data_IF_355723270327
#
_entry.id   IF_355723270327
#
_cell.length_a   1.000
_cell.length_b   1.000
_cell.length_c   1.000
_cell.angle_alpha   90.00
_cell.angle_beta   90.00
_cell.angle_gamma   90.00
#
_symmetry.space_group_name_H-M   'P 1'
#
loop_
_entity.id
_entity.type
_entity.pdbx_description
1 polymer ?
#
# COMPACT_ATOMS: atom_id res chain seq x y z
N UNK A 1 -40.01 34.48 -30.94
CA UNK A 1 -38.76 33.09 -30.84
C UNK A 1 -38.19 32.92 -29.07
N UNK A 2 -38.33 31.98 -29.16
CA UNK A 2 -38.29 31.89 -27.66
C UNK A 2 -36.93 30.47 -27.68
N UNK A 3 -35.73 31.00 -27.60
CA UNK A 3 -34.64 29.94 -27.37
C UNK A 3 -34.99 29.52 -25.88
N UNK A 4 -35.14 28.20 -26.64
CA UNK A 4 -35.03 27.23 -24.98
C UNK A 4 -33.46 26.73 -24.87
N UNK A 5 -32.80 27.30 -23.88
CA UNK A 5 -31.67 26.11 -23.44
C UNK A 5 -31.43 25.21 -23.08
N UNK A 6 -31.23 23.59 -23.52
CA UNK A 6 -30.70 22.47 -23.37
C UNK A 6 -30.14 22.75 -22.33
N UNK A 7 -30.19 22.69 -21.35
CA UNK A 7 -29.16 22.29 -20.26
C UNK A 7 -28.92 21.09 -20.49
N UNK A 8 -27.75 20.29 -20.51
CA UNK A 8 -27.53 18.65 -20.31
C UNK A 8 -27.62 18.98 -18.71
N UNK A 9 -28.92 17.71 -18.07
CA UNK A 9 -29.01 17.62 -16.95
C UNK A 9 -27.81 16.43 -16.53
N UNK A 10 -26.93 16.89 -15.62
CA UNK A 10 -25.76 16.26 -15.58
C UNK A 10 -26.07 15.42 -14.53
N UNK A 11 -25.50 13.74 -15.26
CA UNK A 11 -26.16 12.48 -14.75
C UNK A 11 -25.72 12.46 -12.94
N UNK A 12 -26.59 11.88 -11.99
CA UNK A 12 -25.62 11.78 -10.68
C UNK A 12 -24.74 10.48 -11.10
N UNK A 13 -23.37 10.85 -10.78
CA UNK A 13 -22.37 10.33 -10.61
C UNK A 13 -22.72 8.83 -10.08
N UNK A 14 -22.84 7.57 -10.20
CA UNK A 14 -23.33 6.71 -9.41
C UNK A 14 -22.13 6.58 -8.53
N UNK A 15 -22.66 6.49 -7.12
CA UNK A 15 -21.58 6.49 -5.94
C UNK A 15 -21.83 4.96 -5.76
N UNK A 16 -19.89 4.53 -6.25
CA UNK A 16 -19.83 3.32 -6.35
C UNK A 16 -19.78 2.27 -5.54
N UNK A 17 -21.00 1.81 -4.99
CA UNK A 17 -20.05 1.21 -3.47
C UNK A 17 -19.00 0.38 -4.19
N UNK A 18 -18.42 0.03 -4.91
CA UNK A 18 -17.02 -1.08 -5.17
C UNK A 18 -15.85 -0.54 -5.49
N UNK A 19 -15.83 0.71 -5.36
CA UNK A 19 -14.98 1.68 -5.50
C UNK A 19 -14.36 2.21 -3.64
N UNK A 20 -14.79 1.94 -2.65
CA UNK A 20 -14.78 1.69 -1.36
C UNK A 20 -13.90 0.55 -0.90
N UNK A 21 -14.11 -0.25 -1.60
CA UNK A 21 -13.59 -1.86 -1.22
C UNK A 21 -12.73 -2.00 -1.64
N UNK A 22 -12.49 -1.95 -3.56
CA UNK A 22 -11.55 -2.20 -4.22
C UNK A 22 -10.11 -1.36 -3.12
N UNK A 23 -10.62 -0.12 -2.86
CA UNK A 23 -9.64 0.72 -2.19
C UNK A 23 -8.72 -0.03 -1.05
N UNK A 24 -10.31 -0.21 -0.14
CA UNK A 24 -9.51 -1.25 0.85
C UNK A 24 -8.59 -2.54 0.34
N UNK A 25 -9.01 -3.18 -0.27
CA UNK A 25 -8.60 -4.47 -0.75
C UNK A 25 -7.16 -4.11 -1.35
N UNK A 26 -6.82 -2.96 -1.96
CA UNK A 26 -5.51 -2.63 -2.69
C UNK A 26 -4.66 -2.31 -1.26
N UNK A 27 -5.10 -1.68 -0.08
CA UNK A 27 -4.33 -1.04 0.99
C UNK A 27 -4.01 -2.20 1.48
N UNK A 28 -5.10 -3.19 1.75
CA UNK A 28 -4.28 -4.26 2.26
C UNK A 28 -3.70 -5.08 1.86
N UNK A 29 -3.55 -5.24 0.67
CA UNK A 29 -2.59 -6.29 0.10
C UNK A 29 -1.54 -5.25 -0.06
N UNK A 30 -1.34 -3.82 -0.30
CA UNK A 30 -0.36 -3.22 -0.39
C UNK A 30 0.22 -3.35 1.44
N UNK A 31 0.12 -3.26 1.87
CA UNK A 31 -0.05 -3.54 3.39
C UNK A 31 0.86 -4.96 3.87
N UNK A 32 -0.04 -6.17 3.56
CA UNK A 32 0.97 -7.23 3.60
C UNK A 32 2.12 -7.41 2.74
N UNK A 33 2.42 -6.70 1.60
CA UNK A 33 3.70 -6.71 0.61
C UNK A 33 4.78 -6.22 1.51
N UNK A 34 4.36 -5.00 1.99
CA UNK A 34 5.39 -4.06 3.16
C UNK A 34 5.49 -4.55 4.72
N UNK A 35 4.01 -6.12 5.01
CA UNK A 35 4.31 -6.11 6.83
C UNK A 35 6.08 -6.15 6.80
N UNK A 36 6.50 -7.28 6.59
CA UNK A 36 7.81 -7.43 6.90
C UNK A 36 9.01 -6.31 7.13
N UNK A 37 9.21 -5.35 5.93
CA UNK A 37 9.65 -3.97 6.05
C UNK A 37 9.00 -3.25 7.22
N UNK A 38 8.43 -2.99 7.61
CA UNK A 38 7.49 -2.42 8.85
C UNK A 38 7.71 -3.07 9.96
N UNK A 39 7.60 -4.23 9.92
CA UNK A 39 8.11 -4.84 11.20
C UNK A 39 9.32 -4.94 11.51
N UNK A 40 10.70 -4.89 10.45
CA UNK A 40 11.79 -4.91 11.02
C UNK A 40 11.82 -3.20 11.22
N UNK A 41 11.07 -1.94 10.50
CA UNK A 41 11.85 -0.82 11.01
C UNK A 41 11.14 -0.36 12.25
N UNK A 42 10.09 -0.87 13.02
CA UNK A 42 9.54 -0.99 14.18
C UNK A 42 10.33 -1.53 15.10
N UNK A 43 10.95 -2.68 14.93
CA UNK A 43 11.40 -3.93 15.76
C UNK A 43 12.91 -2.97 16.06
N UNK A 44 13.46 -1.51 15.29
CA UNK A 44 14.67 -0.82 15.29
C UNK A 44 14.23 0.66 15.96
N UNK A 45 13.03 0.85 16.76
CA UNK A 45 12.46 1.94 17.26
C UNK A 45 13.15 1.82 18.63
N UNK A 46 12.98 3.06 19.55
CA UNK A 46 13.40 2.56 20.90
C UNK A 46 12.26 2.22 21.51
N UNK A 47 12.36 1.06 22.65
CA UNK A 47 11.33 0.50 23.47
C UNK A 47 10.56 1.42 23.98
N UNK A 48 9.25 1.21 23.94
CA UNK A 48 8.21 1.83 24.48
C UNK A 48 6.88 0.91 23.99
N UNK A 49 5.43 1.37 24.56
CA UNK A 49 3.86 1.29 24.26
C UNK A 49 4.29 0.95 22.68
N UNK A 50 4.41 2.19 21.74
CA UNK A 50 4.03 2.33 20.35
C UNK A 50 4.70 0.84 19.48
N UNK A 51 5.96 1.08 20.02
CA UNK A 51 6.45 -0.26 19.50
C UNK A 51 6.21 -1.22 19.79
N UNK A 52 5.50 -1.88 20.95
CA UNK A 52 5.30 -3.15 21.51
C UNK A 52 3.99 -3.55 21.05
N UNK A 53 2.76 -2.35 20.36
CA UNK A 53 1.51 -2.36 19.58
C UNK A 53 1.96 -2.67 18.57
N UNK A 54 2.63 -1.85 17.35
CA UNK A 54 2.73 -1.99 16.43
C UNK A 54 3.46 -3.81 15.56
N UNK A 55 4.17 -3.87 17.18
CA UNK A 55 5.23 -5.34 16.58
C UNK A 55 4.08 -6.37 16.70
N UNK A 56 2.94 -6.65 17.60
CA UNK A 56 1.64 -7.16 18.37
C UNK A 56 0.74 -6.96 17.04
N UNK A 57 0.56 -5.99 16.25
CA UNK A 57 0.01 -5.95 15.22
C UNK A 57 0.52 -6.54 13.80
N UNK A 58 2.03 -6.23 13.87
CA UNK A 58 2.83 -6.50 12.55
C UNK A 58 3.29 -7.70 12.26
N UNK A 59 3.87 -8.30 13.29
CA UNK A 59 4.14 -10.11 13.35
C UNK A 59 3.07 -10.76 12.73
N UNK A 60 1.46 -11.21 12.98
CA UNK A 60 1.15 -12.13 12.08
C UNK A 60 1.07 -11.41 10.48
N UNK A 61 1.08 -10.51 10.35
CA UNK A 61 0.80 -10.05 9.31
C UNK A 61 1.91 -10.18 8.34
N UNK A 62 3.34 -9.77 9.32
CA UNK A 62 4.55 -10.55 8.50
C UNK A 62 4.60 -11.84 8.46
N UNK A 63 4.55 -12.55 9.62
CA UNK A 63 4.63 -14.06 9.33
C UNK A 63 3.43 -14.62 8.51
N UNK A 64 2.22 -14.11 8.10
CA UNK A 64 1.58 -14.57 6.83
C UNK A 64 2.42 -14.32 5.77
N UNK A 65 2.53 -13.21 5.24
CA UNK A 65 3.37 -12.45 3.91
C UNK A 65 4.19 -13.16 3.97
N UNK A 66 4.72 -13.81 4.78
CA UNK A 66 6.29 -14.40 5.44
C UNK A 66 6.29 -15.79 4.07
N UNK A 67 4.70 -16.70 5.02
CA UNK A 67 4.24 -17.64 4.08
C UNK A 67 3.44 -17.46 2.69
N UNK A 68 3.23 -17.05 2.00
CA UNK A 68 2.89 -16.35 1.06
C UNK A 68 3.69 -16.01 -0.17
N UNK A 69 5.21 -15.94 0.44
CA UNK A 69 6.07 -15.40 -0.36
C UNK A 69 5.85 -13.96 -0.68
N UNK A 70 5.40 -13.62 -0.32
CA UNK A 70 4.61 -11.52 -0.65
C UNK A 70 5.93 -10.68 -0.49
N UNK A 71 6.55 -11.11 -0.13
CA UNK A 71 8.21 -10.68 0.35
C UNK A 71 9.29 -10.91 -1.36
N UNK A 72 8.69 -11.66 -1.92
CA UNK A 72 9.63 -11.74 -2.88
C UNK A 72 9.21 -10.46 -4.03
N UNK A 73 8.18 -10.33 -4.69
CA UNK A 73 7.87 -9.19 -5.39
C UNK A 73 8.88 -7.50 -4.69
N UNK A 74 9.06 -7.44 -3.36
CA UNK A 74 9.74 -6.58 -3.25
C UNK A 74 10.70 -6.71 -3.42
N UNK A 75 11.85 -7.88 -3.17
CA UNK A 75 12.88 -8.01 -3.05
C UNK A 75 13.46 -8.02 -4.39
N UNK A 76 12.37 -8.29 -5.68
CA UNK A 76 12.43 -8.01 -6.88
C UNK A 76 12.78 -6.73 -7.35
N UNK A 77 12.02 -5.75 -6.78
CA UNK A 77 12.17 -4.11 -6.84
C UNK A 77 12.97 -3.75 -6.02
N UNK A 78 13.68 -3.93 -5.12
CA UNK A 78 14.98 -4.07 -4.48
C UNK A 78 15.97 -4.13 -5.73
N UNK A 79 16.26 -5.02 -5.80
CA UNK A 79 17.12 -6.28 -6.63
C UNK A 79 17.25 -4.93 -7.99
N UNK A 80 16.33 -4.59 -8.36
CA UNK A 80 16.21 -4.70 -10.15
C UNK A 80 16.39 -2.85 -9.83
N UNK A 81 15.66 -2.13 -9.02
CA UNK A 81 15.63 -0.73 -8.97
C UNK A 81 16.90 -0.13 -8.54
N UNK A 82 17.24 -0.56 -6.72
CA UNK A 82 18.33 -0.39 -6.11
C UNK A 82 19.33 -0.08 -6.94
N UNK A 83 19.92 -1.59 -7.31
CA UNK A 83 20.89 -1.96 -8.47
C UNK A 83 21.07 -0.89 -9.19
N UNK A 84 19.82 -0.50 -10.13
CA UNK A 84 19.84 0.93 -11.40
C UNK A 84 20.53 2.18 -10.38
N UNK A 85 19.42 2.56 -9.49
CA UNK A 85 19.38 4.16 -8.77
C UNK A 85 21.08 3.82 -7.91
N UNK A 86 21.85 2.74 -7.59
CA UNK A 86 22.94 3.00 -6.75
C UNK A 86 23.88 2.90 -7.83
N UNK A 87 24.23 2.82 -9.43
CA UNK A 87 24.60 2.86 -10.44
C UNK A 87 24.67 4.16 -11.04
N UNK A 88 23.48 4.84 -10.69
CA UNK A 88 23.68 6.37 -11.50
C UNK A 88 23.70 7.63 -10.27
N UNK A 89 24.21 7.29 -8.87
CA UNK A 89 24.65 7.89 -7.89
C UNK A 89 26.18 7.73 -7.51
N UNK A 90 26.95 6.81 -8.80
CA UNK A 90 28.12 6.72 -8.89
C UNK A 90 28.89 7.43 -9.49
N UNK A 91 28.49 8.07 -10.32
CA UNK A 91 28.81 8.90 -11.19
C UNK A 91 28.86 10.66 -10.86
#
# INVERSE_FOLDING_TARGET
MKEEINTPVCSPAKRGKGTGLAVLVFYVVLLMLNAGALEESVSRMPFGTARSFWLKVLRPCAATASRLHLGWPRRMVETHLGNHLNRDTGR
#
